data_IF_427695327879
#
_entry.id   IF_427695327879
#
_cell.length_a   1.000
_cell.length_b   1.000
_cell.length_c   1.000
_cell.angle_alpha   90.00
_cell.angle_beta   90.00
_cell.angle_gamma   90.00
#
_symmetry.space_group_name_H-M   'P 1'
#
loop_
_entity.id
_entity.type
_entity.pdbx_description
1 polymer ?
#
# COMPACT_ATOMS: atom_id res chain seq x y z
N UNK A 1 -8.31 -32.32 -3.54
CA UNK A 1 -7.59 -33.65 -3.19
C UNK A 1 -8.92 -35.03 -2.96
N UNK A 2 -8.52 -36.19 -2.78
CA UNK A 2 -9.66 -37.42 -2.67
C UNK A 2 -10.32 -37.66 -1.21
N UNK A 3 -9.28 -37.07 -0.25
CA UNK A 3 -9.28 -36.99 1.28
C UNK A 3 -8.52 -38.78 1.86
N UNK A 4 -9.21 -39.42 2.76
CA UNK A 4 -9.17 -40.37 3.42
C UNK A 4 -8.23 -41.17 4.62
N UNK A 5 -8.27 -42.20 4.77
CA UNK A 5 -7.50 -42.42 6.49
C UNK A 5 -6.34 -41.93 6.13
N UNK A 6 -5.94 -41.47 7.22
CA UNK A 6 -4.60 -41.35 7.60
C UNK A 6 -3.48 -41.96 7.84
N UNK A 7 -3.61 -43.41 8.13
CA UNK A 7 -2.65 -44.73 8.09
C UNK A 7 -2.25 -45.13 6.44
N UNK A 8 -3.23 -44.22 5.48
CA UNK A 8 -2.62 -44.97 4.12
C UNK A 8 -2.51 -43.36 3.13
N UNK A 9 -1.70 -42.80 4.14
CA UNK A 9 -0.63 -41.41 3.32
C UNK A 9 -0.54 -42.04 1.91
N UNK A 10 -0.55 -40.33 0.93
CA UNK A 10 -0.65 -40.40 -0.45
C UNK A 10 0.46 -39.76 -0.69
N UNK A 11 0.98 -39.46 -1.86
CA UNK A 11 1.49 -37.99 -2.43
C UNK A 11 0.96 -36.35 -2.47
N UNK A 12 -0.39 -36.94 -3.04
CA UNK A 12 -1.49 -35.88 -2.88
C UNK A 12 -2.37 -35.58 -1.63
N UNK A 13 -2.13 -34.23 -1.36
CA UNK A 13 -2.13 -33.46 0.43
C UNK A 13 -2.34 -32.34 0.19
N UNK A 14 -3.38 -31.72 0.36
CA UNK A 14 -4.30 -30.42 -0.28
C UNK A 14 -3.51 -29.30 0.75
N UNK A 15 -3.06 -29.31 2.22
CA UNK A 15 -2.26 -28.66 3.14
C UNK A 15 -1.15 -28.65 2.64
N UNK A 16 0.03 -30.01 1.95
CA UNK A 16 0.90 -29.62 1.60
C UNK A 16 1.48 -28.75 0.42
N UNK A 17 0.31 -29.10 -0.51
CA UNK A 17 0.13 -28.44 -1.76
C UNK A 17 0.14 -26.61 -1.84
N UNK A 18 -0.68 -26.35 -0.91
CA UNK A 18 -1.28 -25.33 -0.51
C UNK A 18 0.25 -24.71 0.56
N UNK A 19 0.89 -25.48 1.21
CA UNK A 19 2.01 -25.14 2.16
C UNK A 19 2.78 -24.47 1.51
N UNK A 20 3.35 -25.77 -0.35
CA UNK A 20 4.62 -25.27 -0.64
C UNK A 20 3.77 -23.69 -1.46
N UNK A 21 2.87 -23.77 -2.24
CA UNK A 21 1.89 -22.69 -2.49
C UNK A 21 2.20 -21.03 -2.14
N UNK A 22 2.00 -21.20 -0.76
CA UNK A 22 2.17 -19.93 -0.01
C UNK A 22 3.87 -19.52 0.44
N UNK A 23 4.41 -20.69 0.30
CA UNK A 23 6.19 -20.52 0.61
C UNK A 23 6.87 -20.05 -0.51
N UNK A 24 6.40 -20.73 -1.55
CA UNK A 24 6.49 -19.58 -2.76
C UNK A 24 6.32 -18.29 -3.27
N UNK A 25 4.77 -18.06 -2.40
CA UNK A 25 4.77 -16.42 -2.37
C UNK A 25 5.15 -16.08 -1.46
N UNK A 26 5.61 -16.08 -0.23
CA UNK A 26 6.33 -15.77 0.66
C UNK A 26 7.75 -15.18 -0.35
N UNK A 27 8.57 -16.18 -0.17
CA UNK A 27 9.68 -15.47 -1.37
C UNK A 27 9.95 -14.79 -2.45
N UNK A 28 8.53 -14.94 -3.07
CA UNK A 28 8.38 -14.16 -4.40
C UNK A 28 8.46 -12.49 -3.77
N UNK A 29 9.19 -12.00 -4.83
CA UNK A 29 9.28 -10.36 -5.15
C UNK A 29 8.95 -9.66 -6.17
N UNK A 30 7.49 -8.90 -6.36
CA UNK A 30 7.41 -8.70 -6.88
C UNK A 30 8.37 -7.18 -7.36
N UNK A 31 8.60 -7.16 -8.73
CA UNK A 31 9.10 -5.93 -9.45
C UNK A 31 9.46 -4.81 -9.01
N UNK A 32 10.18 -4.29 -8.84
CA UNK A 32 10.28 -2.57 -7.91
C UNK A 32 9.79 -1.74 -9.28
N UNK A 33 9.09 -0.85 -8.63
CA UNK A 33 8.21 0.16 -9.55
C UNK A 33 8.25 1.73 -8.48
N UNK A 34 8.30 2.58 -9.23
CA UNK A 34 8.45 4.47 -8.59
C UNK A 34 7.36 4.66 -9.49
N UNK A 35 6.84 6.29 -8.82
CA UNK A 35 6.16 7.38 -9.80
C UNK A 35 6.63 8.18 -9.02
N UNK A 36 6.11 9.57 -9.43
CA UNK A 36 6.64 11.00 -8.77
C UNK A 36 6.49 11.08 -7.54
N UNK A 37 5.45 10.88 -7.31
CA UNK A 37 5.13 10.82 -5.86
C UNK A 37 6.24 9.63 -5.07
N UNK A 38 6.32 8.71 -5.17
CA UNK A 38 7.90 7.70 -4.98
C UNK A 38 8.69 8.49 -4.57
N UNK A 39 9.31 9.52 -5.66
CA UNK A 39 10.27 9.97 -5.55
C UNK A 39 10.79 11.38 -5.36
N UNK A 40 9.30 12.21 -4.84
CA UNK A 40 9.55 13.06 -4.15
C UNK A 40 9.48 13.25 -2.79
N UNK A 41 8.87 11.89 -2.31
CA UNK A 41 8.87 11.65 -0.75
C UNK A 41 10.08 10.98 -0.57
N UNK A 42 10.81 10.60 -1.11
CA UNK A 42 12.13 10.23 -1.35
C UNK A 42 13.33 10.94 -1.01
N UNK A 43 13.16 11.82 -1.89
CA UNK A 43 14.16 13.31 -1.95
C UNK A 43 14.07 13.74 -0.77
N UNK A 44 12.56 13.79 0.33
CA UNK A 44 12.42 14.61 1.11
C UNK A 44 12.91 13.65 2.64
N UNK A 45 12.13 13.00 2.54
CA UNK A 45 12.82 11.91 3.38
C UNK A 45 14.23 11.71 3.65
N UNK A 46 15.28 11.50 2.68
CA UNK A 46 16.02 11.94 2.53
C UNK A 46 17.31 13.12 3.40
N UNK A 47 16.71 14.05 3.67
CA UNK A 47 17.10 14.85 4.54
C UNK A 47 16.49 14.52 6.16
N UNK A 48 15.96 13.61 6.18
CA UNK A 48 15.90 13.43 8.05
C UNK A 48 15.65 12.23 8.05
N UNK A 49 16.62 11.39 7.06
CA UNK A 49 16.77 9.90 7.68
C UNK A 49 18.52 9.46 8.34
N UNK A 50 18.33 8.63 8.96
CA UNK A 50 19.66 7.88 8.87
C UNK A 50 20.69 8.32 7.73
N UNK A 51 22.07 7.92 8.03
CA UNK A 51 22.97 8.04 7.28
C UNK A 51 22.83 7.04 6.08
N UNK A 52 22.65 5.54 6.30
CA UNK A 52 22.31 4.63 5.41
C UNK A 52 21.80 4.94 4.42
N UNK A 53 20.21 5.31 5.14
CA UNK A 53 18.58 5.16 4.60
C UNK A 53 18.91 6.26 4.06
N UNK A 54 19.17 7.48 4.01
CA UNK A 54 19.38 8.34 3.13
C UNK A 54 20.42 8.54 2.02
N UNK A 55 21.09 7.89 2.28
CA UNK A 55 22.35 7.59 1.12
C UNK A 55 21.87 7.21 0.30
N UNK A 56 21.04 5.90 0.60
CA UNK A 56 20.08 4.79 -0.15
C UNK A 56 18.91 5.67 -0.91
N UNK A 57 18.35 6.93 -0.35
CA UNK A 57 17.36 7.15 -0.53
C UNK A 57 17.78 8.12 -1.61
N UNK A 58 18.65 9.33 -1.50
CA UNK A 58 19.28 10.09 -2.23
C UNK A 58 19.78 9.13 -3.67
N UNK A 59 20.70 7.83 -3.94
CA UNK A 59 21.14 7.50 -4.66
C UNK A 59 19.54 6.49 -5.43
N UNK A 60 18.23 6.44 -4.81
CA UNK A 60 17.34 6.00 -5.71
C UNK A 60 16.77 7.10 -6.49
N UNK A 61 16.74 8.17 -5.87
CA UNK A 61 16.02 9.36 -6.32
C UNK A 61 17.00 9.84 -7.47
N UNK A 62 18.38 9.70 -7.24
CA UNK A 62 19.05 10.31 -9.03
C UNK A 62 19.34 9.13 -9.60
N UNK A 63 19.12 7.55 -8.88
CA UNK A 63 18.81 6.68 -9.75
C UNK A 63 17.89 5.83 -9.65
N UNK A 64 16.84 5.77 -10.36
CA UNK A 64 15.86 4.93 -9.52
C UNK A 64 15.70 3.79 -10.40
N UNK A 65 15.43 2.23 -9.28
CA UNK A 65 15.75 0.96 -9.38
C UNK A 65 17.47 0.52 -9.03
N UNK A 66 18.17 1.48 -8.79
CA UNK A 66 19.63 1.50 -8.13
C UNK A 66 19.54 -0.07 -6.97
N UNK A 67 20.54 -0.94 -7.86
CA UNK A 67 20.45 -2.29 -6.95
C UNK A 67 21.14 -1.68 -5.21
N UNK A 68 21.97 -1.14 -5.29
CA UNK A 68 22.64 -1.09 -3.66
C UNK A 68 21.73 0.16 -3.17
N UNK A 69 21.00 1.04 -3.74
CA UNK A 69 19.85 1.82 -2.86
C UNK A 69 18.69 0.71 -2.14
N UNK A 70 18.17 0.29 -3.38
CA UNK A 70 17.31 -1.24 -3.22
C UNK A 70 17.31 -2.32 -1.99
N UNK A 71 18.92 -2.50 -1.94
CA UNK A 71 19.43 -3.57 -0.69
C UNK A 71 19.22 -2.96 0.60
N UNK A 72 19.38 -1.89 0.54
CA UNK A 72 18.80 -0.88 2.00
C UNK A 72 17.67 -1.09 1.91
N UNK A 73 16.97 0.07 1.18
CA UNK A 73 15.21 0.56 1.08
C UNK A 73 14.37 -0.96 1.38
N UNK A 74 14.22 -1.94 0.55
CA UNK A 74 13.80 -2.79 0.38
C UNK A 74 13.70 -3.94 2.64
N UNK A 75 14.65 -3.40 3.44
CA UNK A 75 15.05 -3.66 4.50
C UNK A 75 13.86 -3.09 5.77
N UNK A 76 13.85 -1.58 5.11
CA UNK A 76 12.60 -0.96 5.61
C UNK A 76 10.99 -1.14 5.07
N UNK A 77 10.11 -1.67 6.28
CA UNK A 77 9.21 -2.16 5.55
C UNK A 77 8.22 -1.03 5.36
N UNK A 78 7.97 0.00 5.45
CA UNK A 78 7.25 1.48 5.15
C UNK A 78 7.91 1.68 3.62
N UNK A 79 9.50 1.64 3.56
CA UNK A 79 9.80 1.84 2.21
C UNK A 79 9.72 0.54 1.20
N UNK A 80 9.88 -0.41 1.46
CA UNK A 80 9.61 -1.56 0.83
C UNK A 80 8.10 -1.44 0.10
N UNK A 81 7.02 -1.55 1.25
CA UNK A 81 5.31 -1.14 0.62
C UNK A 81 5.28 -0.16 -0.16
N UNK A 82 5.89 0.73 -0.85
CA UNK A 82 5.78 1.66 -1.67
C UNK A 82 6.54 1.79 -2.81
N UNK A 83 7.52 0.73 -2.86
CA UNK A 83 7.87 0.19 -4.24
C UNK A 83 7.72 -0.75 -4.85
N UNK A 84 6.48 -1.44 -4.93
CA UNK A 84 6.50 -2.69 -4.99
C UNK A 84 4.79 -3.05 -5.17
N UNK A 85 4.05 -3.97 -5.91
CA UNK A 85 2.71 -4.67 -5.41
C UNK A 85 3.61 -5.65 -4.29
N UNK A 86 2.73 -5.50 -3.29
CA UNK A 86 2.94 -6.52 -1.57
C UNK A 86 1.85 -8.13 -1.38
N UNK A 87 2.31 -9.06 -1.86
CA UNK A 87 0.82 -9.87 -1.27
C UNK A 87 1.59 -10.89 -0.53
N UNK A 88 0.52 -10.90 1.10
CA UNK A 88 0.94 -11.55 2.10
C UNK A 88 -0.27 -12.66 2.58
N UNK A 89 -0.63 -13.51 3.15
CA UNK A 89 -1.45 -14.71 3.53
C UNK A 89 -1.80 -13.58 4.41
N UNK A 90 -3.05 -14.07 5.38
CA UNK A 90 -3.67 -13.30 6.21
C UNK A 90 -4.55 -14.19 7.02
N UNK A 91 -5.55 -15.03 6.17
CA UNK A 91 -6.13 -16.54 6.83
C UNK A 91 -5.71 -17.87 5.85
N UNK A 92 -6.16 -18.95 6.78
CA UNK A 92 -5.83 -20.15 5.91
C UNK A 92 -6.67 -21.17 7.11
N UNK A 93 -7.26 -21.74 6.30
CA UNK A 93 -8.20 -22.82 6.62
C UNK A 93 -8.10 -24.50 5.57
N UNK A 94 -8.12 -25.23 6.21
CA UNK A 94 -7.42 -26.65 5.67
C UNK A 94 -7.94 -28.07 6.39
N UNK A 95 -7.98 -29.18 6.23
CA UNK A 95 -8.04 -30.12 6.41
C UNK A 95 -9.81 -30.07 7.63
N UNK A 96 -9.97 -31.35 8.10
CA UNK A 96 -11.30 -31.56 8.72
C UNK A 96 -11.23 -32.50 9.74
N UNK A 97 -10.57 -33.11 10.08
CA UNK A 97 -10.11 -34.41 11.23
C UNK A 97 -8.73 -34.24 11.45
N UNK A 98 -8.69 -34.87 12.56
CA UNK A 98 -6.81 -34.77 12.95
C UNK A 98 -6.37 -36.19 12.35
N UNK A 99 -7.05 -37.00 11.71
CA UNK A 99 -6.68 -38.73 11.14
C UNK A 99 -7.19 -38.92 9.85
N UNK A 100 -7.74 -37.92 9.46
CA UNK A 100 -7.89 -37.93 7.80
C UNK A 100 -7.18 -36.94 6.83
N UNK A 101 -6.53 -37.58 5.91
CA UNK A 101 -6.26 -37.11 4.81
C UNK A 101 -6.93 -35.59 4.14
N UNK A 102 -6.44 -34.53 4.19
CA UNK A 102 -7.66 -33.15 4.14
C UNK A 102 -7.96 -33.21 2.17
N UNK A 103 -9.17 -33.27 2.36
CA UNK A 103 -9.59 -32.70 0.34
C UNK A 103 -9.73 -31.27 0.06
N UNK A 104 -9.65 -30.44 0.92
CA UNK A 104 -9.01 -29.32 0.31
C UNK A 104 -8.56 -28.11 1.59
N UNK A 105 -8.09 -27.57 1.04
CA UNK A 105 -7.18 -26.10 1.70
C UNK A 105 -7.49 -24.89 0.88
N UNK A 106 -7.62 -23.69 1.87
CA UNK A 106 -8.17 -22.20 1.19
C UNK A 106 -7.17 -21.49 2.26
N UNK A 107 -6.43 -20.41 1.45
CA UNK A 107 -5.63 -19.07 2.11
C UNK A 107 -6.45 -18.18 1.74
N UNK A 108 -6.20 -16.74 2.49
CA UNK A 108 -6.32 -15.45 2.08
C UNK A 108 -5.41 -14.85 1.39
N UNK A 109 -4.98 -14.50 0.61
CA UNK A 109 -3.62 -13.89 0.20
C UNK A 109 -4.40 -11.94 -0.12
N UNK A 110 -3.87 -11.36 0.84
CA UNK A 110 -4.29 -9.99 0.87
C UNK A 110 -2.87 -9.49 -0.03
N UNK A 111 -3.08 -8.85 -1.14
CA UNK A 111 -2.18 -7.93 -2.16
C UNK A 111 -2.75 -6.27 -2.17
N UNK A 112 -1.52 -5.51 -1.48
CA UNK A 112 -1.34 -4.04 -1.74
C UNK A 112 -0.82 -3.76 -3.48
N UNK A 113 -1.60 -3.50 -3.95
CA UNK A 113 -1.11 -3.75 -5.99
C UNK A 113 -0.33 -1.99 -5.80
N UNK A 114 0.72 -2.24 -6.45
CA UNK A 114 0.83 -1.09 -7.37
C UNK A 114 0.30 -0.20 -8.05
N UNK A 115 0.07 0.72 -8.03
CA UNK A 115 -1.02 1.58 -9.00
C UNK A 115 -0.54 1.43 -10.22
N UNK A 116 -1.47 1.13 -10.80
CA UNK A 116 -1.08 1.08 -12.65
C UNK A 116 -0.97 -0.53 -13.04
N UNK A 117 -0.87 -1.24 -12.08
CA UNK A 117 -0.90 -2.71 -11.91
C UNK A 117 -2.45 -3.42 -11.70
N UNK A 118 -3.11 -4.15 -12.77
CA UNK A 118 -3.79 -5.21 -12.91
C UNK A 118 -3.79 -5.58 -11.77
N UNK A 119 -5.31 -6.25 -11.62
CA UNK A 119 -5.44 -7.14 -10.69
C UNK A 119 -5.13 -8.75 -11.45
N UNK A 120 -5.40 -8.93 -12.55
CA UNK A 120 -5.39 -10.18 -13.61
C UNK A 120 -4.04 -10.34 -13.70
N UNK A 121 -3.05 -9.31 -13.97
CA UNK A 121 -1.85 -9.49 -13.68
C UNK A 121 -0.86 -9.63 -12.51
N UNK A 122 -1.42 -9.56 -11.63
CA UNK A 122 -0.84 -9.82 -10.30
C UNK A 122 -1.42 -11.13 -10.01
N UNK A 123 -2.60 -11.68 -10.34
CA UNK A 123 -2.78 -13.11 -10.12
C UNK A 123 -2.42 -14.37 -11.23
N UNK A 124 -1.98 -13.44 -12.69
CA UNK A 124 -1.26 -14.32 -13.65
C UNK A 124 0.10 -14.56 -12.48
N UNK A 125 0.69 -13.55 -12.04
CA UNK A 125 2.38 -13.80 -11.52
C UNK A 125 2.31 -14.46 -10.29
N UNK A 126 0.95 -14.67 -9.85
CA UNK A 126 1.12 -15.46 -8.30
C UNK A 126 1.16 -16.89 -8.99
N UNK A 127 0.19 -16.65 -9.86
CA UNK A 127 -0.52 -18.39 -10.50
C UNK A 127 1.39 -18.97 -11.46
N UNK A 128 1.79 -18.35 -12.08
CA UNK A 128 2.95 -18.54 -12.31
C UNK A 128 4.12 -18.35 -11.32
N UNK A 129 4.08 -18.04 -9.93
CA UNK A 129 5.02 -18.32 -8.99
C UNK A 129 4.78 -19.25 -8.67
N UNK A 130 3.78 -20.05 -8.07
CA UNK A 130 3.12 -21.44 -7.59
C UNK A 130 3.56 -22.24 -8.70
N UNK A 131 3.08 -22.27 -9.68
CA UNK A 131 3.68 -23.64 -10.66
C UNK A 131 2.19 -24.55 -10.47
N UNK A 132 1.58 -24.63 -9.80
CA UNK A 132 0.67 -25.63 -9.42
C UNK A 132 -0.80 -25.31 -10.13
N UNK A 133 -1.16 -26.27 -11.39
CA UNK A 133 -2.42 -26.04 -11.81
C UNK A 133 -3.70 -26.47 -10.93
N UNK A 134 -3.15 -27.03 -9.89
CA UNK A 134 -4.16 -27.74 -9.16
C UNK A 134 -4.20 -26.68 -7.87
N UNK A 135 -3.79 -25.75 -8.17
CA UNK A 135 -4.25 -24.65 -7.47
C UNK A 135 -5.38 -22.87 -7.93
N UNK A 136 -6.28 -22.89 -7.65
CA UNK A 136 -7.45 -21.73 -8.18
C UNK A 136 -6.60 -20.60 -7.76
N UNK A 137 -6.99 -19.63 -8.35
CA UNK A 137 -6.85 -18.39 -7.74
C UNK A 137 -8.50 -17.49 -7.77
N UNK A 138 -8.77 -17.08 -6.65
CA UNK A 138 -10.21 -16.54 -7.25
C UNK A 138 -10.10 -15.06 -6.71
N UNK A 139 -10.94 -14.33 -7.06
CA UNK A 139 -10.84 -12.89 -6.14
C UNK A 139 -12.12 -12.66 -5.63
N UNK A 140 -12.19 -12.43 -4.36
CA UNK A 140 -12.80 -12.62 -3.19
C UNK A 140 -13.86 -11.46 -2.72
N UNK A 141 -13.36 -9.80 -3.81
CA UNK A 141 -14.08 -8.58 -3.78
C UNK A 141 -14.23 -7.83 -4.46
N UNK A 142 -14.89 -6.78 -4.74
CA UNK A 142 -14.46 -6.66 -6.23
C UNK A 142 -13.48 -5.45 -5.99
N UNK A 143 -12.11 -5.56 -6.59
CA UNK A 143 -11.14 -4.50 -6.35
C UNK A 143 -10.71 -3.90 -7.90
N UNK A 144 -11.33 -2.31 -7.05
CA UNK A 144 -11.31 -1.39 -7.77
C UNK A 144 -10.04 -1.01 -8.74
N UNK A 145 -9.53 -0.91 -9.93
CA UNK A 145 -8.33 -1.03 -10.71
C UNK A 145 -8.58 0.76 -10.14
N UNK A 146 -7.39 1.72 -10.16
CA UNK A 146 -7.33 3.20 -10.27
C UNK A 146 -5.86 3.47 -10.46
N UNK A 147 -5.94 4.44 -11.58
CA UNK A 147 -4.17 5.30 -11.03
C UNK A 147 -3.75 6.18 -10.34
N UNK A 148 -2.54 6.37 -9.86
CA UNK A 148 -2.38 6.84 -9.23
C UNK A 148 -2.96 8.77 -9.00
N UNK A 149 -2.98 8.98 -8.14
CA UNK A 149 -3.20 10.47 -7.69
C UNK A 149 -1.82 11.25 -8.35
N UNK A 150 -2.27 12.69 -9.30
CA UNK A 150 -1.46 13.95 -9.75
C UNK A 150 -1.64 14.47 -8.88
N UNK A 151 -0.47 14.82 -7.99
CA UNK A 151 -0.41 15.87 -7.56
C UNK A 151 0.05 17.71 -8.29
N UNK A 152 -0.85 18.37 -8.84
CA UNK A 152 -1.11 19.43 -9.98
C UNK A 152 -0.30 20.42 -8.62
N UNK A 153 0.11 21.79 -9.26
CA UNK A 153 0.66 22.91 -8.51
C UNK A 153 0.05 23.66 -7.69
N UNK A 154 -1.41 24.02 -7.85
CA UNK A 154 -2.32 24.27 -7.65
C UNK A 154 -2.36 23.82 -5.88
N UNK A 155 -3.02 22.54 -6.35
CA UNK A 155 -3.51 21.26 -5.10
C UNK A 155 -1.93 21.78 -4.12
N UNK A 156 -0.68 21.86 -4.28
CA UNK A 156 0.25 21.77 -3.68
C UNK A 156 0.67 23.02 -2.96
N UNK A 157 0.23 24.22 -3.97
CA UNK A 157 0.22 25.63 -3.31
C UNK A 157 -0.91 25.73 -1.97
N UNK A 158 -2.14 25.23 -2.43
CA UNK A 158 -3.16 25.18 -1.49
C UNK A 158 -2.72 24.32 -0.19
N UNK A 159 -2.47 23.60 0.03
CA UNK A 159 -2.12 22.49 1.01
C UNK A 159 -0.36 23.76 1.86
N UNK A 160 0.77 23.73 1.29
CA UNK A 160 1.46 24.79 1.75
C UNK A 160 0.51 26.09 2.03
N UNK A 161 -0.53 27.01 1.33
CA UNK A 161 -0.66 27.88 1.98
C UNK A 161 -1.39 27.75 3.50
N UNK A 162 -2.41 26.52 3.41
CA UNK A 162 -3.64 26.18 4.39
C UNK A 162 -2.26 25.51 5.66
N UNK A 163 -1.27 25.29 5.57
CA UNK A 163 -0.26 24.95 6.66
C UNK A 163 0.37 26.35 7.17
N UNK A 164 0.73 27.02 6.69
CA UNK A 164 1.66 28.46 7.08
C UNK A 164 0.86 28.82 8.04
N UNK A 165 -0.47 28.97 7.90
CA UNK A 165 -1.00 29.61 9.04
C UNK A 165 -1.09 29.01 10.50
N UNK A 166 -1.23 27.58 10.30
CA UNK A 166 -0.73 27.22 11.75
C UNK A 166 0.77 26.76 11.88
N UNK A 167 1.11 26.29 11.04
CA UNK A 167 2.88 25.85 11.06
C UNK A 167 3.82 26.62 9.99
N UNK A 168 4.17 27.41 10.38
CA UNK A 168 4.59 28.78 9.48
C UNK A 168 6.18 27.53 8.58
N UNK A 169 6.75 26.63 9.53
CA UNK A 169 8.16 26.07 9.11
C UNK A 169 8.09 24.53 8.75
N UNK A 170 6.29 24.38 8.79
CA UNK A 170 6.46 22.77 8.29
C UNK A 170 6.70 22.24 6.81
N UNK A 171 7.55 21.29 6.40
CA UNK A 171 7.50 20.81 5.21
C UNK A 171 6.56 19.73 4.92
N UNK A 172 6.01 20.46 3.92
CA UNK A 172 5.23 19.21 3.36
C UNK A 172 5.85 17.75 2.27
N UNK A 173 5.53 16.56 2.85
CA UNK A 173 5.45 15.79 1.91
C UNK A 173 4.73 15.11 1.25
N UNK A 174 4.67 14.92 -0.45
CA UNK A 174 3.79 14.13 -0.45
C UNK A 174 4.51 12.38 -0.71
N UNK A 175 3.62 11.60 -0.28
CA UNK A 175 3.56 10.34 0.01
C UNK A 175 2.42 9.44 -0.75
N UNK A 176 3.33 8.36 -1.46
CA UNK A 176 1.97 7.33 -1.74
C UNK A 176 1.10 6.33 -0.60
N UNK A 177 0.22 6.35 -0.19
CA UNK A 177 -0.51 5.87 0.60
C UNK A 177 -0.59 4.20 0.23
N UNK A 178 -0.32 3.91 0.98
CA UNK A 178 -0.47 1.86 0.90
C UNK A 178 -1.80 1.39 0.82
N UNK A 179 -2.62 1.95 2.27
CA UNK A 179 -3.87 1.55 2.36
C UNK A 179 -4.97 2.14 1.20
N UNK A 180 -6.06 1.81 1.31
CA UNK A 180 -7.39 1.57 0.30
C UNK A 180 -8.18 3.24 0.40
N UNK A 181 -8.29 4.30 -0.23
CA UNK A 181 -8.97 5.66 0.01
C UNK A 181 -10.34 5.44 -1.19
N UNK A 182 -11.37 6.01 -0.59
CA UNK A 182 -12.69 6.47 -1.79
C UNK A 182 -11.89 7.42 -3.32
N UNK A 183 -11.49 7.55 -2.96
CA UNK A 183 -10.58 8.47 -4.16
C UNK A 183 -10.16 7.62 -5.27
N UNK A 184 -9.87 6.34 -5.08
CA UNK A 184 -9.67 5.67 -6.52
C UNK A 184 -11.11 5.40 -7.07
N UNK A 185 -12.53 5.56 -6.42
CA UNK A 185 -13.34 5.68 -7.31
C UNK A 185 -13.34 6.39 -8.23
N UNK A 186 -13.32 7.63 -8.03
CA UNK A 186 -13.20 9.15 -8.76
C UNK A 186 -11.93 8.79 -9.64
N UNK A 187 -11.06 8.88 -9.43
CA UNK A 187 -10.17 8.39 -10.15
C UNK A 187 -9.93 7.23 -11.43
N UNK A 188 -11.16 6.52 -11.12
CA UNK A 188 -11.36 5.51 -12.20
C UNK A 188 -12.53 5.68 -12.90
N UNK A 189 -13.50 7.02 -12.72
CA UNK A 189 -14.45 7.51 -12.93
C UNK A 189 -13.61 8.76 -14.17
N UNK A 190 -12.47 8.40 -14.39
CA UNK A 190 -11.60 10.35 -14.69
C UNK A 190 -11.84 11.10 -14.05
N UNK A 191 -11.68 11.46 -12.42
CA UNK A 191 -12.23 12.70 -11.77
C UNK A 191 -10.54 12.95 -10.91
N UNK A 192 -9.96 13.91 -11.56
CA UNK A 192 -8.81 13.75 -11.11
C UNK A 192 -8.98 14.79 -9.21
N UNK A 193 -8.06 13.44 -8.41
CA UNK A 193 -8.44 13.24 -6.79
C UNK A 193 -7.18 13.42 -6.37
N UNK A 194 -6.66 13.38 -5.21
CA UNK A 194 -5.64 13.81 -4.55
C UNK A 194 -6.13 13.98 -2.90
N UNK A 195 -5.43 13.21 -2.33
CA UNK A 195 -6.09 12.77 -0.94
C UNK A 195 -4.92 14.26 -0.36
N UNK A 196 -6.14 14.60 0.71
CA UNK A 196 -5.48 15.17 1.74
C UNK A 196 -5.59 14.87 3.29
N UNK A 197 -5.16 14.43 4.11
CA UNK A 197 -5.00 14.68 5.61
C UNK A 197 -4.82 16.03 6.66
N UNK A 198 -5.61 15.98 7.45
CA UNK A 198 -5.83 16.81 8.11
C UNK A 198 -5.24 16.99 9.61
N UNK A 199 -5.16 15.69 10.48
CA UNK A 199 -4.81 15.00 11.25
C UNK A 199 -3.39 15.42 11.33
N UNK A 200 -2.91 16.50 12.59
CA UNK A 200 -1.54 16.66 12.90
C UNK A 200 -1.82 15.27 14.14
N UNK A 201 -0.52 14.97 14.19
CA UNK A 201 0.06 13.94 15.04
C UNK A 201 1.36 14.59 15.59
N UNK A 202 1.39 14.46 17.03
CA UNK A 202 2.85 14.54 17.72
C UNK A 202 3.85 13.16 17.90
N UNK A 203 5.00 13.17 18.63
CA UNK A 203 5.97 12.23 18.40
C UNK A 203 4.63 11.66 20.20
N UNK A 204 4.35 10.32 20.46
CA UNK A 204 3.55 9.47 21.12
C UNK A 204 2.72 9.37 21.12
N UNK A 205 1.47 10.03 20.21
CA UNK A 205 0.63 10.11 19.57
C UNK A 205 0.33 8.67 18.97
N UNK A 206 -0.67 8.10 19.55
CA UNK A 206 -1.05 6.45 18.99
C UNK A 206 -2.19 6.24 18.58
N UNK A 207 -3.08 6.75 17.49
CA UNK A 207 -4.51 6.86 17.05
C UNK A 207 -5.09 5.80 16.63
N UNK A 208 -3.92 4.44 16.69
CA UNK A 208 -4.92 2.74 16.62
C UNK A 208 -5.86 2.88 15.73
N UNK A 209 -5.44 3.54 14.46
CA UNK A 209 -6.38 3.03 13.50
C UNK A 209 -6.82 1.73 13.02
N UNK A 210 -7.92 1.49 13.22
CA UNK A 210 -8.77 0.26 13.02
C UNK A 210 -8.19 -0.78 14.14
N UNK A 211 -7.61 -0.32 15.33
CA UNK A 211 -7.46 -0.99 16.08
C UNK A 211 -8.26 -1.11 17.55
N UNK A 212 -8.10 -1.27 18.66
CA UNK A 212 -8.68 -1.41 19.51
C UNK A 212 -8.57 -0.03 20.68
N UNK A 213 -9.32 1.03 21.22
CA UNK A 213 -8.83 2.24 22.00
C UNK A 213 -8.31 3.50 20.84
N UNK A 214 -9.04 3.33 19.65
CA UNK A 214 -8.66 4.44 18.26
C UNK A 214 -9.26 6.06 18.68
N UNK A 215 -8.24 6.59 18.33
CA UNK A 215 -8.86 7.87 19.46
C UNK A 215 -8.02 8.97 18.66
N UNK A 216 -8.19 10.36 18.58
CA UNK A 216 -7.80 11.72 18.60
C UNK A 216 -7.78 12.75 19.22
N UNK A 217 -6.68 13.52 19.32
CA UNK A 217 -6.49 14.96 20.69
C UNK A 217 -7.51 15.75 19.86
N UNK A 218 -8.18 15.81 20.87
CA UNK A 218 -9.40 17.11 20.51
C UNK A 218 -9.18 18.35 19.57
N UNK A 219 -7.62 18.71 20.27
CA UNK A 219 -6.68 20.05 19.21
C UNK A 219 -6.26 19.50 18.15
N UNK A 220 -6.07 18.48 17.45
CA UNK A 220 -5.59 18.04 16.33
C UNK A 220 -7.38 17.73 15.33
N UNK A 221 -8.48 17.37 15.85
CA UNK A 221 -9.31 17.52 15.68
C UNK A 221 -9.58 18.78 15.24
N UNK A 222 -9.92 20.28 16.04
CA UNK A 222 -9.81 21.49 15.52
C UNK A 222 -8.90 22.06 14.72
N UNK A 223 -7.70 21.54 14.78
CA UNK A 223 -6.51 22.11 13.57
C UNK A 223 -7.41 21.69 12.62
N UNK A 224 -7.84 20.02 12.04
CA UNK A 224 -8.03 19.96 11.07
C UNK A 224 -9.33 20.63 9.95
N UNK A 225 -10.30 20.89 11.29
CA UNK A 225 -11.36 21.37 10.41
C UNK A 225 -10.73 22.72 9.80
N UNK A 226 -9.72 23.67 10.77
CA UNK A 226 -9.17 24.89 10.45
C UNK A 226 -8.63 24.41 8.98
N UNK A 227 -7.66 24.02 8.83
CA UNK A 227 -6.86 22.95 7.81
C UNK A 227 -7.90 23.10 6.37
N UNK A 228 -8.79 22.27 6.62
CA UNK A 228 -9.91 22.02 5.36
C UNK A 228 -10.59 22.82 5.50
N UNK A 229 -11.04 23.84 6.57
CA UNK A 229 -11.89 25.93 5.87
C UNK A 229 -10.70 26.42 5.03
N UNK A 230 -9.78 26.02 5.21
CA UNK A 230 -8.75 26.87 4.34
C UNK A 230 -8.29 26.03 3.00
N UNK A 231 -8.36 25.07 2.75
CA UNK A 231 -7.88 24.70 1.73
C UNK A 231 -9.20 24.71 0.85
N UNK A 232 -10.28 24.17 1.30
CA UNK A 232 -11.55 24.49 0.48
C UNK A 232 -11.83 25.57 -0.05
N UNK A 233 -11.42 26.94 0.44
CA UNK A 233 -11.73 28.18 0.07
C UNK A 233 -10.64 28.38 -0.55
N UNK A 234 -9.42 27.97 -0.25
CA UNK A 234 -8.32 28.41 -1.66
C UNK A 234 -8.11 27.71 -2.93
N UNK A 235 -9.18 26.38 -3.20
CA UNK A 235 -9.60 25.96 -4.69
C UNK A 235 -10.65 26.27 -5.09
N UNK A 236 -11.66 26.22 -4.24
CA UNK A 236 -13.26 26.35 -4.49
C UNK A 236 -13.97 27.99 -4.71
N UNK A 237 -12.89 28.64 -3.54
CA UNK A 237 -13.14 30.35 -3.31
C UNK A 237 -13.28 31.41 -4.32
N UNK A 238 -12.16 31.02 -5.15
CA UNK A 238 -11.48 31.85 -6.31
C UNK A 238 -12.41 31.58 -7.51
N UNK A 239 -13.21 32.54 -7.93
CA UNK A 239 -13.69 32.75 -9.55
C UNK A 239 -13.05 32.27 -9.91
N UNK A 240 -13.48 30.76 -11.31
CA UNK A 240 -13.10 30.24 -12.10
C UNK A 240 -12.03 31.49 -13.45
N UNK A 241 -10.94 31.41 -13.62
CA UNK A 241 -10.62 32.43 -14.29
C UNK A 241 -11.17 32.18 -15.46
N UNK A 242 -11.64 32.74 -15.99
CA UNK A 242 -12.49 33.36 -17.54
C UNK A 242 -11.30 32.73 -18.87
N UNK A 243 -11.83 31.98 -19.01
CA UNK A 243 -10.55 31.28 -20.66
C UNK A 243 -10.78 31.93 -21.41
#
# INVERSE_FOLDING_TARGET
>A
NSGGHSSQPREDNAIYELGDALKKIQQFRFPVMWNDITLRSFAVDAETADDETAVALRRFVEKPGDKKALKTLEKQTGLNSVLRTTCVATMLKAGHAENALPQTATATVNCRIFPGVSVADVQAELARVVENDAIEFVTLDDPVESPASTLTPEIEAAVLNALKTRYPNIVAVPYMEAGGTDGLHFRRAGIPTFAIGSLFLREGDEPNYHGMNENLRVDAFNGGLDHWSLIIKELAGKPAASE
#
